data_IF_004661081761
#
_entry.id   IF_004661081761
#
_cell.length_a   1.000
_cell.length_b   1.000
_cell.length_c   1.000
_cell.angle_alpha   90.00
_cell.angle_beta   90.00
_cell.angle_gamma   90.00
#
_symmetry.space_group_name_H-M   'P 1'
#
loop_
_entity.id
_entity.type
_entity.pdbx_description
1 polymer ?
#
# COMPACT_ATOMS: atom_id res chain seq x y z
N UNK A 1 3.01 56.76 18.01
CA UNK A 1 3.98 57.21 17.13
C UNK A 1 4.90 55.55 17.37
N UNK A 2 5.53 54.93 16.23
CA UNK A 2 5.94 53.51 16.36
C UNK A 2 7.08 53.73 16.75
N UNK A 3 7.74 53.08 17.73
CA UNK A 3 9.27 52.98 17.76
C UNK A 3 9.97 52.35 17.33
N UNK A 4 11.61 52.31 16.79
CA UNK A 4 12.27 51.41 16.50
C UNK A 4 12.18 50.47 17.08
N UNK A 5 12.00 50.03 18.17
CA UNK A 5 12.40 48.96 19.14
C UNK A 5 10.87 48.23 18.87
N UNK A 6 9.72 48.38 18.43
CA UNK A 6 9.10 47.88 18.45
C UNK A 6 9.46 47.72 16.63
N UNK A 7 9.64 48.15 15.92
CA UNK A 7 9.47 47.63 14.26
C UNK A 7 10.75 46.37 14.15
N UNK A 8 11.79 46.43 15.19
CA UNK A 8 12.92 45.53 15.22
C UNK A 8 12.42 44.54 16.12
N UNK A 9 11.59 44.32 17.50
CA UNK A 9 10.98 43.64 17.80
C UNK A 9 9.53 42.82 16.77
N UNK A 10 9.18 43.42 16.21
CA UNK A 10 8.12 42.41 15.31
C UNK A 10 9.11 41.85 14.11
N UNK A 11 9.90 42.20 13.69
CA UNK A 11 10.82 41.62 12.54
C UNK A 11 11.28 40.41 13.05
N UNK A 12 11.94 40.61 14.97
CA UNK A 12 12.51 39.57 15.20
C UNK A 12 11.40 38.55 15.29
N UNK A 13 10.46 38.90 15.93
CA UNK A 13 9.20 38.27 15.91
C UNK A 13 8.92 37.35 14.65
N UNK A 14 9.00 37.84 13.98
CA UNK A 14 8.66 37.15 12.45
C UNK A 14 9.65 35.98 11.97
N UNK A 15 11.31 36.46 12.45
CA UNK A 15 12.16 35.09 12.54
C UNK A 15 11.86 34.23 13.14
N UNK A 16 11.42 34.12 14.48
CA UNK A 16 11.48 33.61 15.35
C UNK A 16 10.05 32.17 15.08
N UNK A 17 9.05 32.67 14.38
CA UNK A 17 7.84 31.86 14.00
C UNK A 17 8.07 31.26 12.35
N UNK A 18 8.75 31.66 12.08
CA UNK A 18 9.07 31.08 10.38
C UNK A 18 10.54 30.12 10.56
N UNK A 19 11.02 30.45 11.59
CA UNK A 19 12.06 29.64 12.08
C UNK A 19 11.20 28.20 12.59
N UNK A 20 10.41 28.74 14.06
CA UNK A 20 9.27 27.49 14.48
C UNK A 20 8.62 26.72 13.38
N UNK A 21 8.27 27.17 12.54
CA UNK A 21 7.18 26.56 11.48
C UNK A 21 7.92 25.71 10.08
N UNK A 22 9.26 26.26 10.14
CA UNK A 22 10.10 25.48 9.20
C UNK A 22 10.81 24.46 10.50
N UNK A 23 10.52 24.50 11.42
CA UNK A 23 10.84 23.28 12.12
C UNK A 23 10.07 22.31 12.17
N UNK A 24 8.53 23.05 12.46
CA UNK A 24 7.45 22.13 12.27
C UNK A 24 7.04 21.43 11.09
N UNK A 25 7.49 22.07 9.61
CA UNK A 25 7.38 21.89 7.99
C UNK A 25 8.58 20.39 8.45
N UNK A 26 9.27 20.80 8.82
CA UNK A 26 10.54 19.63 8.86
C UNK A 26 10.49 17.94 9.20
N UNK A 27 9.97 18.35 10.54
CA UNK A 27 9.22 17.56 11.21
C UNK A 27 7.90 16.60 10.84
N UNK A 28 7.25 17.15 10.27
CA UNK A 28 5.71 16.76 9.47
C UNK A 28 6.97 15.97 8.28
N UNK A 29 8.01 16.39 7.16
CA UNK A 29 8.56 15.82 6.20
C UNK A 29 9.30 14.61 6.65
N UNK A 30 10.03 14.65 8.16
CA UNK A 30 10.63 13.38 8.66
C UNK A 30 9.69 12.10 8.76
N UNK A 31 8.44 12.95 9.47
CA UNK A 31 7.10 11.80 10.16
C UNK A 31 6.72 11.25 8.65
N UNK A 32 6.34 11.74 7.75
CA UNK A 32 5.70 11.05 6.50
C UNK A 32 6.85 10.57 5.52
N UNK A 33 8.21 10.99 5.78
CA UNK A 33 9.17 9.52 5.69
C UNK A 33 9.13 8.62 6.08
N UNK A 34 8.77 8.37 7.08
CA UNK A 34 8.58 6.67 7.70
C UNK A 34 7.49 5.91 6.55
N UNK A 35 6.61 6.44 6.00
CA UNK A 35 5.64 5.63 4.46
C UNK A 35 6.73 5.43 3.84
N UNK A 36 8.22 5.81 3.10
CA UNK A 36 8.35 5.71 2.13
C UNK A 36 8.46 4.12 1.68
N UNK A 37 8.43 3.45 2.48
CA UNK A 37 8.91 1.93 2.20
C UNK A 37 7.50 1.38 2.61
N UNK A 38 6.45 1.81 2.67
CA UNK A 38 4.94 1.66 2.08
C UNK A 38 4.59 1.94 0.70
N UNK A 39 4.90 2.97 -0.01
CA UNK A 39 4.52 3.84 -0.50
C UNK A 39 5.77 3.16 -1.84
N UNK A 40 6.59 2.64 -1.67
CA UNK A 40 7.59 1.84 -2.16
C UNK A 40 6.71 0.52 -2.62
N UNK A 41 6.37 -0.40 -1.76
CA UNK A 41 5.74 -1.40 -1.41
C UNK A 41 4.47 -1.46 -2.47
N UNK A 42 3.35 -0.39 -2.02
CA UNK A 42 2.26 -0.10 -3.18
C UNK A 42 2.66 0.16 -4.90
N UNK A 43 3.44 0.64 -4.91
CA UNK A 43 4.21 0.83 -6.28
C UNK A 43 4.46 -0.41 -6.94
N UNK A 44 5.28 -1.61 -6.26
CA UNK A 44 5.07 -2.97 -6.77
C UNK A 44 3.97 -3.30 -6.52
N UNK A 45 3.10 -3.14 -6.03
CA UNK A 45 1.87 -4.32 -5.68
C UNK A 45 1.30 -5.03 -7.12
N UNK A 46 1.25 -4.78 -8.50
CA UNK A 46 0.58 -4.79 -9.50
C UNK A 46 1.33 -5.78 -9.98
N UNK A 47 3.07 -5.91 -9.87
CA UNK A 47 4.03 -6.57 -9.77
C UNK A 47 3.83 -8.02 -8.98
N UNK A 48 3.32 -7.92 -7.82
CA UNK A 48 2.83 -9.24 -6.86
C UNK A 48 1.62 -9.66 -7.11
N UNK A 49 0.45 -8.77 -7.81
CA UNK A 49 -0.22 -9.66 -8.61
C UNK A 49 0.05 -10.42 -9.50
N UNK A 50 0.80 -10.16 -10.71
CA UNK A 50 1.47 -10.73 -11.78
C UNK A 50 2.35 -12.38 -11.63
N UNK A 51 2.91 -11.80 -10.32
CA UNK A 51 3.83 -12.99 -10.06
C UNK A 51 3.60 -13.83 -9.47
N UNK A 52 2.94 -13.58 -8.68
CA UNK A 52 2.09 -14.55 -6.93
C UNK A 52 0.74 -15.04 -7.41
N UNK A 53 -0.39 -13.91 -7.10
CA UNK A 53 -1.86 -14.04 -7.00
C UNK A 53 -2.27 -14.54 -8.66
N UNK A 54 -1.90 -13.99 -9.96
CA UNK A 54 -1.85 -14.46 -11.42
C UNK A 54 -1.66 -15.58 -11.38
N UNK A 55 -0.38 -16.31 -11.43
CA UNK A 55 -0.23 -17.62 -11.56
C UNK A 55 -0.96 -18.41 -10.39
N UNK A 56 -1.04 -17.88 -9.17
CA UNK A 56 -1.80 -19.08 -8.25
C UNK A 56 -3.21 -19.46 -8.77
N UNK A 57 -3.65 -18.31 -9.03
CA UNK A 57 -5.93 -18.79 -9.90
C UNK A 57 -5.57 -19.34 -10.84
N UNK A 58 -4.26 -19.06 -11.29
CA UNK A 58 -4.63 -20.10 -13.10
C UNK A 58 -4.04 -21.55 -12.75
N UNK A 59 -3.52 -21.72 -11.64
CA UNK A 59 -2.79 -23.21 -11.20
C UNK A 59 -4.36 -24.10 -10.53
N UNK A 60 -4.97 -22.79 -9.52
CA UNK A 60 -6.07 -23.58 -8.92
C UNK A 60 -7.27 -24.08 -10.41
N UNK A 61 -7.09 -22.99 -10.79
CA UNK A 61 -8.31 -22.86 -12.13
C UNK A 61 -8.00 -24.66 -12.94
N UNK A 62 -6.59 -24.71 -13.33
CA UNK A 62 -6.26 -25.73 -14.47
C UNK A 62 -5.89 -26.89 -13.45
N UNK A 63 -5.84 -26.96 -11.95
CA UNK A 63 -6.03 -28.46 -11.23
C UNK A 63 -7.50 -28.38 -11.22
N UNK A 64 -8.48 -27.34 -10.93
CA UNK A 64 -9.97 -27.72 -11.11
C UNK A 64 -10.41 -28.35 -12.29
N UNK A 65 -10.27 -27.57 -13.40
CA UNK A 65 -10.34 -28.67 -15.11
C UNK A 65 -9.93 -29.86 -15.13
N UNK A 66 -8.49 -29.94 -14.75
CA UNK A 66 -8.53 -31.58 -14.44
C UNK A 66 -8.90 -32.54 -13.55
N UNK A 67 -8.99 -31.93 -12.93
CA UNK A 67 -10.25 -32.33 -11.46
C UNK A 67 -11.96 -33.18 -11.99
N UNK A 68 -12.43 -32.05 -12.61
CA UNK A 68 -13.56 -32.09 -13.30
C UNK A 68 -13.46 -33.17 -14.68
N UNK A 69 -12.39 -32.95 -15.75
CA UNK A 69 -12.30 -34.29 -16.43
C UNK A 69 -11.94 -35.51 -15.78
N UNK A 70 -11.38 -35.96 -14.74
CA UNK A 70 -11.32 -37.17 -14.33
C UNK A 70 -12.82 -37.45 -13.91
N UNK A 71 -13.50 -36.67 -12.97
CA UNK A 71 -14.70 -37.17 -12.59
C UNK A 71 -15.78 -37.46 -13.31
N UNK A 72 -15.65 -36.67 -14.84
CA UNK A 72 -16.35 -37.05 -15.71
C UNK A 72 -16.01 -38.67 -16.36
N UNK A 73 -14.91 -38.67 -16.08
CA UNK A 73 -14.20 -40.29 -17.15
C UNK A 73 -14.25 -41.20 -15.94
N UNK A 74 -14.51 -40.72 -14.22
CA UNK A 74 -14.94 -41.90 -13.58
C UNK A 74 -15.98 -42.48 -12.94
N UNK A 75 -16.72 -41.22 -13.53
CA UNK A 75 -18.32 -41.56 -13.61
C UNK A 75 -18.98 -42.70 -14.87
N UNK A 76 -18.36 -42.10 -15.85
CA UNK A 76 -18.48 -42.86 -17.37
C UNK A 76 -17.96 -44.38 -16.96
N UNK A 77 -16.75 -44.72 -16.39
CA UNK A 77 -16.32 -46.10 -16.07
C UNK A 77 -17.13 -46.66 -14.92
N UNK A 78 -17.49 -45.99 -13.56
CA UNK A 78 -18.61 -47.03 -13.03
C UNK A 78 -19.88 -47.37 -14.10
N UNK A 79 -20.20 -46.49 -15.04
CA UNK A 79 -21.38 -46.69 -15.61
C UNK A 79 -21.44 -48.15 -16.83
N UNK A 80 -19.92 -48.47 -16.73
CA UNK A 80 -19.55 -49.35 -17.90
C UNK A 80 -19.13 -50.36 -17.37
N UNK A 81 -19.13 -50.44 -16.05
CA UNK A 81 -18.33 -51.55 -14.70
C UNK A 81 -19.57 -51.82 -14.26
N UNK A 82 -20.94 -51.07 -14.22
CA UNK A 82 -22.47 -51.52 -14.07
C UNK A 82 -22.88 -52.14 -14.90
N UNK A 83 -22.77 -52.26 -16.41
CA UNK A 83 -22.88 -52.53 -17.64
C UNK A 83 -22.17 -53.92 -17.06
N UNK A 84 -21.40 -54.15 -16.88
CA UNK A 84 -20.49 -55.67 -16.73
C UNK A 84 -21.23 -56.43 -15.29
N UNK A 85 -21.43 -56.11 -14.76
CA UNK A 85 -21.82 -56.22 -13.37
C UNK A 85 -23.46 -57.11 -13.71
N UNK A 86 -24.06 -56.23 -14.20
CA UNK A 86 -25.23 -56.57 -14.94
C UNK A 86 -25.29 -57.89 -15.85
N UNK A 87 -24.26 -57.71 -16.95
CA UNK A 87 -23.96 -59.12 -17.45
C UNK A 87 -23.52 -59.77 -16.85
N UNK A 88 -23.11 -59.89 -15.88
CA UNK A 88 -22.64 -60.88 -15.06
C UNK A 88 -23.43 -61.82 -14.20
N UNK A 89 -24.67 -60.79 -13.76
CA UNK A 89 -25.56 -61.06 -13.08
C UNK A 89 -27.10 -62.16 -13.73
N UNK A 90 -26.81 -61.69 -15.15
CA UNK A 90 -27.93 -62.32 -15.97
C UNK A 90 -26.96 -63.24 -17.33
N UNK A 91 -25.85 -64.01 -16.24
CA UNK A 91 -25.03 -65.05 -16.73
C UNK A 91 -25.05 -65.30 -18.33
N UNK A 92 -24.98 -63.83 -18.77
CA UNK A 92 -24.54 -63.12 -20.13
C UNK A 92 -23.01 -63.05 -20.02
N UNK A 93 -22.07 -64.15 -20.20
CA UNK A 93 -20.42 -64.33 -19.78
C UNK A 93 -19.87 -63.20 -21.16
N UNK A 94 -20.27 -64.08 -22.59
CA UNK A 94 -19.83 -63.26 -23.57
C UNK A 94 -19.96 -61.88 -23.72
N UNK A 95 -20.90 -61.36 -23.31
CA UNK A 95 -21.02 -59.85 -23.17
C UNK A 95 -20.53 -59.25 -22.34
N UNK A 96 -20.55 -59.55 -21.18
CA UNK A 96 -19.65 -59.53 -20.08
C UNK A 96 -18.16 -58.89 -20.40
N UNK A 97 -17.27 -60.22 -20.77
CA UNK A 97 -16.56 -60.42 -21.72
C UNK A 97 -15.83 -59.13 -22.68
N UNK A 98 -16.95 -59.18 -23.58
CA UNK A 98 -17.02 -57.78 -24.35
C UNK A 98 -16.86 -56.46 -24.18
N UNK A 99 -17.67 -56.01 -23.19
CA UNK A 99 -17.68 -54.42 -22.35
C UNK A 99 -15.99 -54.85 -21.96
N UNK A 100 -16.15 -55.67 -21.10
CA UNK A 100 -14.48 -55.17 -20.15
C UNK A 100 -13.34 -55.05 -21.25
N UNK A 101 -13.41 -55.95 -22.02
CA UNK A 101 -12.36 -55.73 -23.34
C UNK A 101 -12.35 -54.56 -23.83
N UNK A 102 -13.48 -53.64 -23.97
CA UNK A 102 -13.58 -52.33 -24.82
C UNK A 102 -13.59 -51.29 -23.53
N UNK A 103 -13.41 -51.57 -22.15
CA UNK A 103 -12.95 -50.91 -21.28
C UNK A 103 -11.44 -49.97 -21.20
N UNK A 104 -10.84 -49.17 -22.17
CA UNK A 104 -9.52 -48.89 -22.27
C UNK A 104 -8.89 -48.33 -20.82
N UNK A 105 -8.93 -48.62 -19.65
CA UNK A 105 -8.80 -47.91 -18.23
C UNK A 105 -9.50 -49.40 -17.60
N UNK A 106 -9.60 -50.53 -18.24
CA UNK A 106 -10.19 -51.51 -17.75
C UNK A 106 -8.98 -51.92 -16.10
N UNK A 107 -9.35 -52.40 -15.02
CA UNK A 107 -8.90 -52.93 -14.00
C UNK A 107 -7.73 -54.20 -14.35
N UNK A 108 -7.11 -54.33 -14.06
CA UNK A 108 -6.32 -55.65 -14.16
C UNK A 108 -6.85 -56.72 -14.07
N UNK A 109 -8.20 -57.30 -14.36
CA UNK A 109 -9.08 -57.96 -13.96
C UNK A 109 -8.80 -59.57 -15.05
N UNK A 110 -6.98 -59.76 -14.57
CA UNK A 110 -7.07 -61.19 -15.10
C UNK A 110 -7.09 -62.58 -14.29
N UNK A 111 -8.70 -62.31 -14.91
CA UNK A 111 -10.40 -63.54 -14.28
C UNK A 111 -10.44 -63.80 -15.50
N UNK A 112 -10.41 -65.26 -16.24
CA UNK A 112 -11.26 -65.87 -17.26
C UNK A 112 -12.68 -65.92 -16.62
N UNK A 113 -13.36 -64.91 -16.64
CA UNK A 113 -15.30 -65.05 -16.67
C UNK A 113 -15.78 -66.24 -16.71
N UNK A 114 -15.62 -66.48 -18.35
CA UNK A 114 -16.52 -67.85 -18.31
C UNK A 114 -15.89 -68.78 -16.96
N UNK A 115 -15.14 -68.69 -16.74
CA UNK A 115 -14.64 -70.04 -15.70
C UNK A 115 -14.41 -69.84 -14.21
N UNK A 116 -14.22 -68.57 -13.84
CA UNK A 116 -14.61 -67.89 -12.64
C UNK A 116 -15.54 -66.63 -11.97
N UNK A 117 -17.24 -67.01 -12.78
CA UNK A 117 -17.90 -65.94 -13.04
C UNK A 117 -18.25 -64.89 -11.26
N UNK A 118 -18.12 -65.82 -9.95
CA UNK A 118 -18.34 -65.39 -8.97
C UNK A 118 -17.32 -64.41 -8.37
N UNK A 119 -16.02 -64.82 -8.77
CA UNK A 119 -14.73 -64.20 -8.30
C UNK A 119 -14.26 -62.85 -9.10
N UNK A 120 -15.10 -62.91 -10.62
CA UNK A 120 -15.05 -62.21 -11.46
C UNK A 120 -16.27 -60.59 -11.02
N UNK A 121 -17.34 -61.38 -10.49
CA UNK A 121 -18.37 -60.26 -9.99
C UNK A 121 -17.68 -59.49 -8.98
N UNK A 122 -17.42 -60.39 -7.58
CA UNK A 122 -16.71 -59.72 -6.44
C UNK A 122 -15.95 -58.80 -6.60
N UNK A 123 -14.75 -59.25 -7.75
CA UNK A 123 -13.44 -57.84 -8.11
C UNK A 123 -14.46 -56.74 -8.41
N UNK A 124 -15.40 -57.11 -9.93
CA UNK A 124 -15.93 -55.71 -10.26
C UNK A 124 -16.37 -54.63 -9.06
N UNK A 125 -17.11 -55.49 -8.59
CA UNK A 125 -17.82 -54.74 -6.92
C UNK A 125 -16.81 -53.70 -6.16
N UNK A 126 -15.85 -54.46 -5.72
CA UNK A 126 -14.90 -54.19 -5.29
C UNK A 126 -14.13 -52.78 -5.43
N UNK A 127 -14.16 -52.94 -7.21
CA UNK A 127 -13.39 -52.08 -8.06
C UNK A 127 -14.00 -50.67 -8.13
N UNK A 128 -15.46 -50.92 -7.86
CA UNK A 128 -16.44 -50.17 -8.35
C UNK A 128 -16.34 -49.08 -7.06
N UNK A 129 -16.60 -49.97 -6.06
CA UNK A 129 -16.21 -48.98 -4.72
C UNK A 129 -15.29 -48.35 -4.19
N UNK A 130 -13.86 -48.56 -5.04
CA UNK A 130 -13.00 -47.81 -5.06
C UNK A 130 -12.84 -46.77 -5.99
N UNK A 131 -13.09 -46.87 -7.16
CA UNK A 131 -13.45 -46.13 -8.30
C UNK A 131 -14.66 -44.58 -7.22
N UNK A 132 -15.67 -45.09 -6.99
CA UNK A 132 -16.60 -44.05 -6.52
C UNK A 132 -15.83 -43.45 -5.10
N UNK A 133 -14.89 -43.77 -4.09
CA UNK A 133 -14.58 -43.86 -3.10
C UNK A 133 -13.60 -42.51 -3.55
N UNK A 134 -12.80 -42.92 -4.57
CA UNK A 134 -11.08 -41.76 -5.23
C UNK A 134 -12.19 -40.70 -5.78
N UNK A 135 -13.77 -40.78 -6.54
CA UNK A 135 -14.07 -40.15 -6.63
C UNK A 135 -14.76 -39.04 -6.00
N UNK A 136 -15.37 -39.45 -4.63
CA UNK A 136 -15.79 -38.48 -3.56
C UNK A 136 -14.74 -37.72 -2.85
N UNK A 137 -13.41 -38.34 -3.27
CA UNK A 137 -12.74 -38.04 -2.72
C UNK A 137 -11.85 -36.23 -3.38
N UNK A 138 -11.99 -36.59 -4.68
CA UNK A 138 -11.54 -35.49 -5.73
C UNK A 138 -12.44 -34.77 -5.89
N UNK A 139 -14.08 -34.99 -5.90
CA UNK A 139 -15.01 -34.15 -5.42
C UNK A 139 -15.27 -33.03 -4.24
N UNK A 140 -14.37 -33.36 -3.28
CA UNK A 140 -14.06 -32.76 -2.33
C UNK A 140 -13.05 -31.97 -2.03
N UNK A 141 -12.20 -32.17 -2.79
CA UNK A 141 -10.64 -31.36 -3.57
C UNK A 141 -11.05 -30.36 -4.14
N UNK A 142 -11.73 -30.70 -5.38
CA UNK A 142 -12.64 -30.00 -6.39
C UNK A 142 -13.18 -28.41 -5.51
N UNK A 143 -14.18 -28.93 -4.75
CA UNK A 143 -15.03 -28.57 -3.97
C UNK A 143 -14.02 -27.20 -3.11
N UNK A 144 -12.87 -27.45 -2.42
CA UNK A 144 -11.61 -26.64 -1.87
C UNK A 144 -11.19 -26.00 -3.01
N UNK A 145 -10.45 -26.20 -3.98
CA UNK A 145 -10.16 -25.78 -5.06
C UNK A 145 -11.17 -24.57 -5.56
N UNK A 146 -12.25 -24.85 -5.84
CA UNK A 146 -13.15 -23.57 -6.20
C UNK A 146 -13.22 -22.58 -5.29
N UNK A 147 -13.36 -22.51 -3.31
CA UNK A 147 -13.13 -21.88 -2.47
C UNK A 147 -12.48 -21.46 -2.38
N UNK A 148 -10.53 -21.85 -2.71
CA UNK A 148 -9.73 -21.22 -2.87
C UNK A 148 -9.73 -19.94 -3.88
N UNK A 149 -9.94 -20.63 -5.38
CA UNK A 149 -9.96 -19.83 -6.30
C UNK A 149 -10.54 -18.81 -5.97
N UNK A 150 -11.67 -18.10 -5.37
CA UNK A 150 -12.61 -17.37 -5.03
C UNK A 150 -12.18 -16.62 -4.08
N UNK A 151 -11.47 -16.98 -3.19
CA UNK A 151 -10.87 -16.04 -2.17
C UNK A 151 -9.72 -15.76 -3.06
N UNK A 152 -8.72 -15.89 -4.12
CA UNK A 152 -7.62 -15.81 -4.49
C UNK A 152 -8.10 -14.53 -5.31
N UNK A 153 -9.62 -14.61 -5.85
CA UNK A 153 -10.30 -13.49 -6.67
C UNK A 153 -10.27 -11.96 -5.88
N UNK A 154 -10.85 -12.61 -5.00
CA UNK A 154 -11.16 -11.90 -3.45
C UNK A 154 -10.04 -10.90 -2.95
N UNK A 155 -9.31 -11.36 -2.71
CA UNK A 155 -7.58 -10.78 -2.67
C UNK A 155 -7.14 -9.98 -3.69
N UNK A 156 -7.32 -10.52 -5.08
CA UNK A 156 -7.32 -9.70 -6.42
C UNK A 156 -7.92 -8.53 -6.22
N UNK A 157 -8.82 -8.31 -5.90
CA UNK A 157 -9.93 -7.48 -5.92
C UNK A 157 -9.15 -6.23 -4.82
N UNK A 158 -8.79 -6.76 -3.63
CA UNK A 158 -8.18 -5.71 -2.35
C UNK A 158 -6.51 -5.30 -3.31
N UNK A 159 -6.42 -5.81 -3.58
CA UNK A 159 -4.57 -5.25 -4.20
C UNK A 159 -5.02 -4.29 -5.33
N UNK A 160 -6.52 -4.11 -5.91
CA UNK A 160 -6.74 -3.27 -6.84
C UNK A 160 -7.35 -2.46 -6.90
N UNK A 161 -7.73 -2.48 -5.49
CA UNK A 161 -8.84 -1.09 -5.02
C UNK A 161 -8.76 0.15 -4.71
N UNK A 162 -7.26 0.42 -4.40
CA UNK A 162 -6.55 1.42 -3.51
C UNK A 162 -6.33 2.07 -5.14
N UNK A 163 -6.25 3.36 -5.00
CA UNK A 163 -5.16 4.22 -6.28
C UNK A 163 -4.30 4.28 -6.10
N UNK A 164 -4.04 5.02 -4.52
CA UNK A 164 -3.30 5.75 -4.13
C UNK A 164 -2.99 5.09 -2.88
N UNK A 165 -1.48 5.13 -2.11
CA UNK A 165 -1.15 4.48 -1.21
C UNK A 165 -1.62 5.04 0.12
N UNK A 166 -2.34 5.76 -0.05
CA UNK A 166 -3.28 6.51 1.40
C UNK A 166 -4.95 6.14 1.45
N UNK A 167 -5.30 5.64 0.71
CA UNK A 167 -6.12 4.96 0.13
C UNK A 167 -6.43 3.26 0.60
N UNK A 168 -5.35 3.08 0.71
CA UNK A 168 -5.08 1.77 1.31
C UNK A 168 -6.19 1.25 2.55
N UNK A 169 -6.87 0.41 2.78
CA UNK A 169 -7.03 -0.15 3.86
C UNK A 169 -6.19 -0.81 4.41
N UNK A 170 -5.39 -0.55 5.14
CA UNK A 170 -4.29 -1.63 5.58
C UNK A 170 -4.68 -2.66 6.73
N UNK A 171 -5.66 -2.98 7.38
CA UNK A 171 -6.45 -4.07 7.68
C UNK A 171 -6.46 -5.16 7.32
N UNK A 172 -7.38 -4.36 6.00
CA UNK A 172 -7.49 -5.42 4.71
C UNK A 172 -6.49 -6.30 3.90
N UNK A 173 -5.51 -5.25 3.05
CA UNK A 173 -4.45 -5.56 2.92
C UNK A 173 -3.35 -6.98 3.73
N UNK A 174 -3.50 -6.19 4.97
CA UNK A 174 -2.51 -7.73 5.89
C UNK A 174 -3.43 -8.66 5.71
N UNK A 175 -4.59 -8.78 5.76
CA UNK A 175 -5.82 -9.93 6.13
C UNK A 175 -5.23 -10.61 4.57
N UNK A 176 -5.44 -9.90 3.29
CA UNK A 176 -5.56 -10.67 2.40
C UNK A 176 -4.46 -11.10 1.90
N UNK A 177 -2.82 -10.97 2.41
CA UNK A 177 -1.82 -11.33 2.28
C UNK A 177 -1.59 -12.77 3.05
N UNK A 178 -2.28 -12.67 4.93
CA UNK A 178 -2.19 -13.65 5.37
C UNK A 178 -2.71 -14.62 4.53
N UNK A 179 -4.24 -14.64 4.13
CA UNK A 179 -4.85 -15.23 3.63
C UNK A 179 -3.87 -16.01 2.20
N UNK A 180 -3.76 -15.38 1.10
CA UNK A 180 -2.97 -15.78 0.07
C UNK A 180 -1.53 -17.20 0.30
N UNK A 181 -0.95 -16.46 1.32
CA UNK A 181 0.24 -17.18 2.04
C UNK A 181 -0.41 -18.38 2.41
N UNK A 182 -1.11 -18.50 3.28
CA UNK A 182 -2.22 -19.54 3.54
C UNK A 182 -2.45 -20.49 2.92
N UNK A 183 -3.11 -19.86 1.58
CA UNK A 183 -3.68 -20.80 0.22
C UNK A 183 -2.67 -21.13 -0.28
N UNK A 184 -1.36 -20.98 -0.49
CA UNK A 184 -0.58 -21.29 -0.84
C UNK A 184 0.70 -22.27 -0.45
N UNK A 185 -0.02 -22.33 0.60
CA UNK A 185 0.96 -23.24 1.54
C UNK A 185 0.12 -24.28 1.41
N UNK A 186 -1.35 -24.12 1.70
CA UNK A 186 -2.39 -25.18 1.99
C UNK A 186 -2.53 -26.30 0.76
N UNK A 187 -2.37 -25.40 0.01
CA UNK A 187 -2.13 -25.96 -1.90
C UNK A 187 -0.79 -26.12 -2.46
N UNK A 188 0.23 -26.23 -1.84
CA UNK A 188 1.24 -26.12 -2.46
C UNK A 188 1.89 -25.87 -3.70
N UNK A 189 1.50 -24.53 -3.85
CA UNK A 189 1.30 -23.78 -4.99
C UNK A 189 2.91 -23.20 -5.57
N UNK A 190 3.57 -23.12 -6.36
CA UNK A 190 5.37 -22.77 -6.90
C UNK A 190 4.71 -21.22 -7.12
N UNK A 191 4.46 -20.34 -6.23
CA UNK A 191 5.24 -19.03 -6.44
C UNK A 191 5.58 -18.29 -5.17
N UNK A 192 6.08 -16.97 -5.15
CA UNK A 192 6.67 -16.20 -4.50
C UNK A 192 5.59 -15.67 -2.91
N UNK A 193 6.12 -16.21 -1.96
CA UNK A 193 5.41 -15.30 -0.61
C UNK A 193 5.16 -13.46 -1.50
N UNK A 194 4.01 -13.14 -0.65
CA UNK A 194 3.24 -11.70 -0.53
C UNK A 194 4.27 -11.83 0.76
N UNK A 195 5.44 -10.71 0.83
CA UNK A 195 5.65 -9.79 2.04
C UNK A 195 4.45 -9.25 2.77
N UNK A 196 4.95 -8.81 3.77
CA UNK A 196 3.60 -8.00 5.05
C UNK A 196 3.78 -6.50 4.78
N UNK A 197 3.24 -5.49 4.43
CA UNK A 197 2.92 -4.22 4.63
C UNK A 197 3.93 -4.03 5.78
N UNK A 198 5.21 -3.10 5.04
CA UNK A 198 5.73 -2.14 5.91
C UNK A 198 4.86 -1.61 6.68
N UNK A 199 5.50 -0.65 7.64
CA UNK A 199 4.78 0.43 8.87
C UNK A 199 4.95 1.36 7.78
N UNK A 200 4.00 2.28 8.17
CA UNK A 200 3.49 3.30 7.92
C UNK A 200 3.66 5.07 8.95
N UNK A 201 3.72 5.81 8.37
CA UNK A 201 3.32 7.27 9.91
C UNK A 201 2.65 7.14 10.39
N UNK A 202 2.47 7.76 11.76
CA UNK A 202 1.07 7.63 12.48
C UNK A 202 0.47 9.00 11.92
N UNK A 203 -0.67 8.74 12.12
CA UNK A 203 -1.83 9.55 11.32
C UNK A 203 -1.86 10.81 12.51
N UNK A 204 -2.04 9.83 13.94
CA UNK A 204 -2.22 11.11 14.91
C UNK A 204 -0.98 12.04 15.43
N UNK A 205 -0.05 11.88 15.25
CA UNK A 205 1.22 12.38 14.97
C UNK A 205 1.39 13.48 13.97
N UNK A 206 0.59 12.99 12.79
CA UNK A 206 0.56 14.08 11.58
C UNK A 206 -0.55 15.16 12.08
N UNK A 207 -1.60 14.57 12.53
CA UNK A 207 -2.68 15.73 12.82
C UNK A 207 -2.24 16.50 13.76
N UNK A 208 -1.65 15.96 14.69
CA UNK A 208 -1.10 17.15 15.78
C UNK A 208 0.03 18.31 15.25
N UNK A 209 0.95 17.87 14.38
CA UNK A 209 1.69 18.51 13.83
C UNK A 209 1.36 19.47 12.73
N UNK A 210 0.29 19.07 12.41
CA UNK A 210 -1.02 20.03 10.97
C UNK A 210 -1.11 21.33 12.39
N UNK A 211 -1.58 20.76 13.15
CA UNK A 211 -2.65 21.65 14.17
C UNK A 211 -1.46 22.63 15.02
N UNK A 212 -0.35 22.10 15.36
CA UNK A 212 0.37 23.07 15.72
C UNK A 212 1.30 24.01 14.68
N UNK A 213 1.31 23.94 13.59
CA UNK A 213 1.50 24.37 12.18
C UNK A 213 0.73 25.63 12.14
N UNK A 214 -1.00 24.93 12.09
CA UNK A 214 -1.76 26.33 12.34
C UNK A 214 -1.64 27.25 12.88
N UNK A 215 -1.92 26.89 14.45
CA UNK A 215 -1.36 27.99 15.53
C UNK A 215 0.00 28.72 15.21
N UNK A 216 1.36 28.35 14.66
CA UNK A 216 2.14 29.05 14.53
C UNK A 216 1.49 30.08 13.11
N UNK A 217 1.13 29.66 11.84
CA UNK A 217 0.48 30.30 11.16
C UNK A 217 -0.51 31.90 11.65
N UNK A 218 -1.02 31.09 12.12
CA UNK A 218 -2.32 32.50 13.51
C UNK A 218 -1.41 33.26 13.77
N UNK A 219 -0.37 32.67 14.00
CA UNK A 219 0.64 34.40 15.23
C UNK A 219 1.08 34.97 14.20
N UNK A 220 1.44 34.41 13.20
CA UNK A 220 2.57 35.38 11.92
C UNK A 220 1.29 36.03 10.97
N UNK A 221 0.04 35.44 11.03
CA UNK A 221 -0.97 36.41 10.97
C UNK A 221 -1.80 37.46 11.44
N UNK A 222 -1.47 37.44 12.90
CA UNK A 222 -1.34 38.31 13.65
C UNK A 222 -0.63 39.12 13.89
N UNK A 223 0.73 39.58 13.31
CA UNK A 223 1.75 40.14 13.08
C UNK A 223 1.48 41.41 12.25
N UNK A 224 2.05 42.72 12.61
CA UNK A 224 2.02 43.96 12.47
C UNK A 224 2.69 43.74 11.04
N UNK A 225 2.34 43.89 9.78
CA UNK A 225 1.95 43.98 7.96
C UNK A 225 3.46 44.31 8.03
N UNK A 226 4.59 43.39 7.36
CA UNK A 226 5.78 43.78 7.14
C UNK A 226 6.11 43.68 5.88
N UNK A 227 6.63 44.97 4.72
CA UNK A 227 6.19 44.82 3.69
C UNK A 227 7.36 43.83 3.09
N UNK A 228 8.26 43.64 4.10
CA UNK A 228 9.65 43.12 3.54
C UNK A 228 9.83 41.48 3.55
N UNK A 229 8.41 41.01 4.26
CA UNK A 229 8.12 39.93 4.68
C UNK A 229 6.87 39.26 3.92
N UNK A 230 6.71 40.39 2.79
CA UNK A 230 5.41 40.01 1.67
C UNK A 230 5.70 38.62 1.48
N UNK A 231 6.59 37.92 0.66
CA UNK A 231 6.78 36.55 0.13
C UNK A 231 6.69 35.73 1.12
N UNK A 232 7.41 35.55 2.56
CA UNK A 232 7.35 34.84 3.17
C UNK A 232 6.10 34.47 3.50
N UNK A 233 5.38 35.66 3.84
CA UNK A 233 3.71 35.59 4.50
C UNK A 233 3.15 34.85 3.08
N UNK A 234 3.08 34.92 1.82
CA UNK A 234 2.35 34.31 0.57
C UNK A 234 2.63 32.66 0.85
N UNK A 235 4.04 32.80 1.04
CA UNK A 235 4.34 31.14 1.37
C UNK A 235 3.67 30.32 2.15
N UNK A 236 3.29 31.08 3.39
CA UNK A 236 2.66 30.64 4.32
C UNK A 236 1.26 29.73 3.58
N UNK A 237 0.81 30.57 2.88
CA UNK A 237 -1.38 30.03 2.26
C UNK A 237 -0.53 29.04 1.62
N UNK A 238 0.38 28.72 1.31
CA UNK A 238 0.76 27.84 0.33
C UNK A 238 0.77 26.48 1.31
N UNK A 239 1.54 26.56 2.20
CA UNK A 239 1.76 25.66 3.45
C UNK A 239 0.36 25.30 3.97
N UNK A 240 -0.31 26.13 4.46
CA UNK A 240 -1.55 25.68 4.89
C UNK A 240 -2.45 24.64 3.89
N UNK A 241 -2.36 25.32 2.73
CA UNK A 241 -3.00 24.45 1.22
C UNK A 241 -2.77 22.87 1.41
N UNK A 242 -1.16 23.43 1.83
CA UNK A 242 -0.39 21.98 1.57
C UNK A 242 -0.82 20.88 3.24
N UNK A 243 -0.94 21.49 4.28
CA UNK A 243 -1.72 20.55 5.18
C UNK A 243 -3.01 20.17 5.40
N UNK A 244 -3.85 21.35 4.47
CA UNK A 244 -5.07 20.45 4.34
C UNK A 244 -5.85 19.96 3.58
N UNK A 245 -4.73 19.60 2.20
CA UNK A 245 -4.76 18.42 1.41
C UNK A 245 -4.11 17.21 1.98
N UNK A 246 -3.31 17.31 3.38
CA UNK A 246 -2.52 16.29 3.49
C UNK A 246 -1.26 15.68 2.13
N UNK A 247 -0.47 16.78 1.92
CA UNK A 247 0.63 16.14 0.66
C UNK A 247 1.83 15.75 1.61
N UNK A 248 2.94 15.48 0.61
CA UNK A 248 3.87 14.06 0.74
C UNK A 248 4.99 14.88 1.24
N UNK A 249 5.88 14.36 1.71
CA UNK A 249 6.84 14.86 2.07
C UNK A 249 7.86 15.35 1.28
N UNK A 250 7.76 15.32 -0.16
CA UNK A 250 8.46 16.56 -0.59
C UNK A 250 8.17 17.44 -0.70
N UNK A 251 6.72 18.07 -0.60
CA UNK A 251 5.73 19.19 -0.98
C UNK A 251 6.39 19.92 0.52
N UNK A 252 6.63 19.39 1.93
CA UNK A 252 7.20 19.93 3.13
C UNK A 252 8.32 20.18 2.77
N UNK A 253 9.03 19.44 2.33
CA UNK A 253 10.64 19.43 1.87
C UNK A 253 10.83 20.59 1.02
N UNK A 254 9.84 20.79 0.07
CA UNK A 254 10.10 22.06 -0.70
C UNK A 254 9.99 23.49 -0.41
N UNK A 255 8.55 23.41 0.80
CA UNK A 255 8.43 24.54 1.82
C UNK A 255 9.09 24.96 2.84
N UNK A 256 10.39 23.74 3.04
CA UNK A 256 11.61 24.23 4.02
C UNK A 256 11.98 25.24 3.35
N UNK A 257 12.86 25.24 2.27
CA UNK A 257 13.60 25.43 1.52
C UNK A 257 13.42 26.74 1.11
N UNK A 258 11.60 27.17 0.96
CA UNK A 258 11.60 28.08 0.60
C UNK A 258 11.00 28.97 1.89
N UNK A 259 10.87 28.61 3.18
CA UNK A 259 10.60 29.56 4.51
C UNK A 259 12.15 30.00 4.67
N UNK A 260 13.61 29.08 4.43
CA UNK A 260 14.58 29.55 4.86
C UNK A 260 14.94 30.52 3.49
N UNK A 261 14.79 30.25 2.41
CA UNK A 261 14.78 31.39 1.35
C UNK A 261 14.37 32.61 1.80
N UNK A 262 13.16 32.87 1.38
CA UNK A 262 12.31 33.85 1.61
C UNK A 262 12.40 34.60 3.05
N UNK A 263 12.63 34.28 4.24
CA UNK A 263 12.76 34.79 5.56
C UNK A 263 13.84 35.27 4.98
N UNK A 264 15.22 34.60 5.21
CA UNK A 264 16.40 35.32 4.77
C UNK A 264 16.60 36.42 4.04
N UNK A 265 15.57 36.14 3.32
CA UNK A 265 15.90 37.73 2.33
C UNK A 265 15.76 38.74 2.81
N UNK A 266 14.32 38.33 3.35
CA UNK A 266 13.33 39.78 4.14
C UNK A 266 14.14 39.87 5.69
N UNK A 267 15.01 39.20 6.35
CA UNK A 267 16.00 39.65 7.34
C UNK A 267 17.35 40.69 6.84
N UNK A 268 17.57 39.68 5.78
CA UNK A 268 18.98 40.63 5.26
C UNK A 268 18.86 41.88 5.05
N UNK A 269 17.56 42.41 3.59
CA UNK A 269 17.25 43.80 4.03
C UNK A 269 16.74 44.32 4.68
N UNK A 270 15.90 43.99 5.84
CA UNK A 270 15.81 44.48 7.19
C UNK A 270 17.06 45.16 8.12
N UNK A 271 18.12 43.51 7.48
CA UNK A 271 19.31 44.40 7.99
C UNK A 271 20.41 45.46 7.18
N UNK A 272 20.21 45.66 5.94
CA UNK A 272 20.87 45.93 5.44
C UNK A 272 19.70 47.62 5.32
N UNK A 273 18.43 47.81 5.64
CA UNK A 273 17.46 48.97 5.01
C UNK A 273 17.13 49.06 6.22
N UNK A 274 16.89 48.95 7.56
CA UNK A 274 16.17 49.00 8.79
C UNK A 274 17.49 49.22 10.12
N UNK A 275 18.40 48.49 9.96
CA UNK A 275 19.63 48.41 11.21
C UNK A 275 19.82 49.84 11.61
N UNK A 276 19.96 50.99 10.87
CA UNK A 276 20.63 52.36 10.33
C UNK A 276 19.52 53.54 10.50
N UNK A 277 18.61 53.13 10.44
CA UNK A 277 18.05 53.99 10.17
C UNK A 277 16.72 55.40 11.72
N UNK A 278 17.12 54.64 12.76
CA UNK A 278 16.63 54.85 13.71
C UNK A 278 17.34 55.92 14.80
N UNK A 279 17.82 56.75 14.37
CA UNK A 279 18.47 58.31 14.92
C UNK A 279 19.54 59.21 14.00
N UNK A 280 18.63 59.53 12.61
CA UNK A 280 19.56 59.50 11.56
C UNK A 280 20.77 59.18 10.98
N UNK A 281 20.61 58.76 10.01
CA UNK A 281 21.98 57.85 9.09
C UNK A 281 22.99 58.69 9.48
N UNK A 282 22.64 60.16 9.77
CA UNK A 282 23.90 60.71 9.93
C UNK A 282 23.58 61.85 10.94
N UNK A 283 24.18 61.79 12.35
CA UNK A 283 23.73 63.16 13.31
C UNK A 283 24.27 64.31 12.81
N UNK A 284 23.75 65.07 12.78
CA UNK A 284 24.33 66.64 12.58
C UNK A 284 25.45 67.13 13.63
N UNK A 285 26.84 67.18 13.81
CA UNK A 285 27.47 67.72 14.18
C UNK A 285 27.16 69.08 14.31
N UNK A 286 26.89 70.27 15.24
CA UNK A 286 26.33 71.37 15.59
C UNK A 286 27.44 72.67 14.92
N UNK A 287 28.42 72.43 14.49
CA UNK A 287 28.99 73.67 13.90
C UNK A 287 29.48 73.02 12.52
N UNK A 288 29.31 73.85 11.98
CA UNK A 288 29.67 74.14 9.96
C UNK A 288 29.21 73.34 9.56
N UNK A 289 29.01 73.51 7.89
CA UNK A 289 28.49 73.44 6.73
C UNK A 289 28.36 72.01 6.18
N UNK A 290 29.41 71.01 6.42
CA UNK A 290 28.83 69.97 6.07
C UNK A 290 28.95 68.66 7.19
N UNK A 291 28.91 68.83 8.13
CA UNK A 291 29.49 67.67 9.37
C UNK A 291 28.45 66.57 9.86
N UNK A 292 28.48 65.40 8.55
CA UNK A 292 27.75 64.19 9.20
C UNK A 292 28.18 63.16 10.06
N UNK A 293 28.18 62.83 10.88
CA UNK A 293 29.09 61.52 11.59
C UNK A 293 27.80 60.17 11.36
N UNK A 294 28.33 59.14 10.97
CA UNK A 294 27.99 57.81 11.34
C UNK A 294 27.50 57.34 12.50
N UNK A 295 26.10 57.38 13.03
CA UNK A 295 25.67 56.94 14.20
C UNK A 295 25.82 55.54 14.57
N UNK A 296 25.88 54.85 15.87
CA UNK A 296 26.09 54.00 16.19
C UNK A 296 24.83 52.95 15.97
N UNK A 297 24.62 51.90 15.90
CA UNK A 297 23.85 51.23 15.47
C UNK A 297 22.66 51.32 17.15
N UNK A 298 21.38 50.71 17.37
CA UNK A 298 20.53 51.61 18.34
C UNK A 298 20.28 49.91 18.86
N UNK A 299 20.58 49.19 17.95
CA UNK A 299 19.99 47.48 17.73
C UNK A 299 20.86 46.03 17.36
N UNK A 300 21.18 45.00 17.27
CA UNK A 300 21.84 43.94 17.08
C UNK A 300 21.45 43.44 15.73
N UNK A 301 22.36 43.36 14.99
CA UNK A 301 21.27 42.95 13.86
C UNK A 301 20.59 41.40 13.92
N UNK A 302 19.53 41.44 13.24
CA UNK A 302 18.60 39.68 12.99
C UNK A 302 19.57 38.72 12.68
N UNK A 303 20.04 37.80 13.60
CA UNK A 303 20.48 36.49 12.59
C UNK A 303 19.69 35.92 11.51
N UNK A 304 20.07 35.43 10.48
CA UNK A 304 18.98 34.07 9.86
C UNK A 304 18.37 32.95 10.62
N UNK A 305 17.65 32.54 9.44
CA UNK A 305 17.00 31.11 10.16
C UNK A 305 18.19 30.02 9.56
#
# INVERSE_FOLDING_TARGET
MTTFSQIHDNASGYRRDFQELNRLVLQVAGEKGKGDALVSWFRLRDRRVLSSIDPALNELKNRSKTLKKRETESKNLIEELNLVKIALQNERFDRAQRILEEIKTAPDIDLDIEKRPHEALERIKLYIKEVDRKQEESAQYLIRCRAATRKINRIKNVFQSAKRTKDMDIAAYSQAIMDFNTIKKEFEIDVPEIKELPESYDTGTISELHEEIRAVVARIDGRYRMGLFAQARKRVRVIIHDVGNDRGKRAFTNRSREIVSDTNEAIDMFNKKYWQITGSRWERTGTNTHGYRAVAPTHPKIPMI
#
